data_IF_346253650358
#
_entry.id   IF_346253650358
#
_cell.length_a   1.000
_cell.length_b   1.000
_cell.length_c   1.000
_cell.angle_alpha   90.00
_cell.angle_beta   90.00
_cell.angle_gamma   90.00
#
_symmetry.space_group_name_H-M   'P 1'
#
loop_
_entity.id
_entity.type
_entity.pdbx_description
1 polymer ?
#
# COMPACT_ATOMS: atom_id res chain seq x y z
N UNK A 1 -23.14 -20.91 20.27
CA UNK A 1 -21.84 -19.72 19.00
C UNK A 1 -21.43 -21.15 18.04
N UNK A 2 -20.72 -20.95 17.06
CA UNK A 2 -19.96 -21.77 16.78
C UNK A 2 -18.62 -22.06 17.13
N UNK A 3 -18.10 -23.51 17.14
CA UNK A 3 -17.14 -23.74 17.75
C UNK A 3 -15.75 -23.34 17.11
N UNK A 4 -14.79 -22.89 17.93
CA UNK A 4 -13.63 -22.69 17.52
C UNK A 4 -12.50 -23.29 17.97
N UNK A 5 -11.96 -24.01 17.37
CA UNK A 5 -10.81 -25.28 18.11
C UNK A 5 -9.40 -24.84 18.06
N UNK A 6 -9.15 -23.52 17.70
CA UNK A 6 -7.77 -23.20 17.47
C UNK A 6 -7.38 -22.24 19.03
N UNK A 7 -8.52 -21.98 19.84
CA UNK A 7 -8.41 -21.01 21.15
C UNK A 7 -8.38 -19.42 20.74
N UNK A 8 -7.74 -18.67 21.53
CA UNK A 8 -7.68 -17.25 21.32
C UNK A 8 -7.06 -16.54 20.84
N UNK A 9 -6.93 -15.28 20.36
CA UNK A 9 -5.45 -14.81 19.79
C UNK A 9 -4.36 -14.37 20.57
N UNK A 10 -5.10 -14.44 21.75
CA UNK A 10 -3.99 -13.61 22.75
C UNK A 10 -3.37 -15.02 23.19
N UNK A 11 -3.83 -16.12 23.89
CA UNK A 11 -2.64 -17.38 23.51
C UNK A 11 -1.96 -17.50 22.34
N UNK A 12 -2.59 -17.56 20.80
CA UNK A 12 -1.62 -17.61 19.62
C UNK A 12 -0.44 -16.83 19.84
N UNK A 13 -0.45 -15.21 20.12
CA UNK A 13 0.65 -14.41 20.16
C UNK A 13 1.15 -15.02 21.27
N UNK A 14 1.06 -15.24 22.65
CA UNK A 14 1.89 -15.51 23.51
C UNK A 14 2.96 -16.73 23.58
N UNK A 15 2.16 -17.48 23.08
CA UNK A 15 2.94 -19.01 22.52
C UNK A 15 3.89 -18.71 21.49
N UNK A 16 3.96 -17.45 21.10
CA UNK A 16 4.62 -17.21 19.81
C UNK A 16 5.75 -16.38 20.10
N UNK A 17 5.77 -15.66 21.27
CA UNK A 17 6.03 -14.39 21.14
C UNK A 17 5.76 -12.85 20.50
N UNK A 18 5.93 -13.08 19.20
CA UNK A 18 5.45 -12.07 18.24
C UNK A 18 4.96 -13.06 17.13
N UNK A 19 4.45 -12.20 16.03
CA UNK A 19 3.94 -12.81 14.68
C UNK A 19 4.75 -11.91 13.54
N UNK A 20 5.87 -13.14 12.85
CA UNK A 20 5.97 -12.19 11.54
C UNK A 20 5.33 -11.00 10.97
N UNK A 21 5.48 -10.42 10.55
CA UNK A 21 4.71 -8.66 9.70
C UNK A 21 3.71 -9.78 8.93
N UNK A 22 4.27 -10.45 7.88
CA UNK A 22 3.27 -11.05 7.12
C UNK A 22 2.33 -12.39 7.28
N UNK A 23 2.79 -12.50 8.61
CA UNK A 23 1.41 -13.17 9.86
C UNK A 23 0.23 -12.22 10.07
N UNK A 24 0.93 -11.27 10.54
CA UNK A 24 0.17 -10.19 11.41
C UNK A 24 -0.99 -9.52 10.26
N UNK A 25 -0.18 -9.25 8.84
CA UNK A 25 -1.16 -8.68 8.26
C UNK A 25 -2.12 -9.57 7.48
N UNK A 26 -2.35 -10.56 7.14
CA UNK A 26 -3.34 -11.64 6.82
C UNK A 26 -4.58 -11.64 7.98
N UNK A 27 -3.79 -11.53 9.15
CA UNK A 27 -4.98 -11.97 10.37
C UNK A 27 -5.15 -10.37 10.83
N UNK A 28 -4.74 -8.89 10.09
CA UNK A 28 -5.71 -7.90 9.99
C UNK A 28 -6.48 -7.74 8.90
N UNK A 29 -6.10 -8.45 7.74
CA UNK A 29 -7.29 -8.30 6.65
C UNK A 29 -8.29 -9.29 7.33
N UNK A 30 -8.59 -10.15 7.99
CA UNK A 30 -9.17 -10.79 8.16
C UNK A 30 -10.28 -10.24 9.07
N UNK A 31 -9.73 -9.43 9.97
CA UNK A 31 -10.36 -8.53 11.45
C UNK A 31 -11.00 -7.02 10.36
N UNK A 32 -10.42 -6.07 9.54
CA UNK A 32 -10.90 -5.50 8.71
C UNK A 32 -12.36 -5.70 8.33
N UNK A 33 -11.92 -7.51 7.37
CA UNK A 33 -13.36 -7.56 7.19
C UNK A 33 -14.38 -7.50 7.88
N UNK A 34 -14.23 -8.16 9.09
CA UNK A 34 -15.43 -8.14 10.35
C UNK A 34 -15.20 -7.18 10.94
N UNK A 35 -14.63 -5.70 10.60
CA UNK A 35 -14.86 -4.54 11.06
C UNK A 35 -15.73 -3.61 9.62
N UNK A 36 -15.46 -4.16 8.33
CA UNK A 36 -16.01 -3.49 7.95
C UNK A 36 -17.47 -3.84 7.58
N UNK A 37 -17.60 -5.02 7.93
CA UNK A 37 -19.25 -5.88 7.63
C UNK A 37 -20.14 -5.32 8.98
N UNK A 38 -19.05 -4.69 10.38
CA UNK A 38 -19.75 -4.12 11.62
C UNK A 38 -20.27 -2.58 11.26
N UNK A 39 -19.15 -1.87 10.62
CA UNK A 39 -19.52 -0.58 10.03
C UNK A 39 -19.77 -0.04 9.57
N UNK A 40 -20.33 -1.35 8.21
CA UNK A 40 -21.50 -0.88 7.54
C UNK A 40 -22.64 -0.82 7.86
N UNK A 41 -23.30 -1.43 9.25
CA UNK A 41 -24.63 -1.93 9.70
C UNK A 41 -24.36 -1.02 11.15
N UNK A 42 -23.41 0.02 11.03
CA UNK A 42 -23.24 1.17 12.13
C UNK A 42 -22.75 0.23 13.66
N UNK A 43 -22.35 -0.41 13.52
CA UNK A 43 -22.32 -1.32 14.74
C UNK A 43 -20.76 -1.43 15.64
N UNK A 44 -20.32 -0.63 16.49
CA UNK A 44 -19.15 -0.82 17.23
C UNK A 44 -18.86 -1.95 18.23
N UNK A 45 -17.92 -2.59 18.13
CA UNK A 45 -17.54 -3.96 19.04
C UNK A 45 -17.45 -2.88 20.87
N UNK A 46 -16.84 -2.14 20.44
CA UNK A 46 -16.19 -1.57 21.95
C UNK A 46 -15.23 -2.27 22.95
N UNK A 47 -14.78 -3.67 22.23
CA UNK A 47 -13.87 -4.56 23.72
C UNK A 47 -13.11 -5.42 22.71
N UNK A 48 -12.59 -4.86 21.48
CA UNK A 48 -12.02 -5.81 20.61
C UNK A 48 -10.78 -5.54 21.42
N UNK A 49 -10.21 -7.19 21.56
CA UNK A 49 -8.75 -7.81 21.81
C UNK A 49 -8.61 -8.73 21.93
N UNK A 50 -7.34 -9.70 21.88
CA UNK A 50 -7.11 -10.47 21.56
C UNK A 50 -7.69 -11.67 21.82
N UNK A 51 -7.89 -11.56 23.17
CA UNK A 51 -9.25 -12.90 23.55
C UNK A 51 -10.47 -12.82 22.93
N UNK A 52 -11.01 -12.05 22.64
CA UNK A 52 -12.13 -11.90 21.99
C UNK A 52 -12.37 -12.04 19.91
N UNK A 53 -10.49 -12.27 20.20
CA UNK A 53 -10.30 -12.75 18.31
C UNK A 53 -10.15 -14.71 18.75
N UNK A 54 -11.31 -15.18 18.16
CA UNK A 54 -11.12 -16.74 18.36
C UNK A 54 -10.48 -17.57 16.78
N UNK A 55 -9.34 -18.18 16.88
CA UNK A 55 -9.09 -19.07 15.92
C UNK A 55 -10.07 -19.84 15.35
N UNK A 56 -10.34 -20.17 14.20
CA UNK A 56 -10.72 -21.88 13.44
C UNK A 56 -10.41 -23.15 13.89
N UNK A 57 -9.16 -23.21 13.58
CA UNK A 57 -8.33 -24.38 14.07
C UNK A 57 -6.61 -23.71 14.56
N UNK A 58 -6.12 -24.55 14.91
CA UNK A 58 -5.18 -24.79 15.76
C UNK A 58 -3.71 -24.16 14.26
N UNK A 59 -4.14 -24.92 13.23
CA UNK A 59 -3.28 -24.49 11.92
C UNK A 59 -3.80 -24.45 10.92
N UNK A 60 -3.49 -23.02 10.09
CA UNK A 60 -3.70 -22.05 9.13
C UNK A 60 -5.18 -21.35 10.08
N UNK A 61 -4.91 -21.10 11.05
CA UNK A 61 -6.81 -20.55 11.34
C UNK A 61 -7.31 -19.30 11.02
N UNK A 62 -8.34 -19.46 10.60
CA UNK A 62 -9.03 -17.83 10.69
C UNK A 62 -10.05 -17.56 11.52
N UNK A 63 -9.53 -16.36 11.80
CA UNK A 63 -9.85 -15.34 12.47
C UNK A 63 -11.61 -14.90 12.73
N UNK A 64 -12.01 -14.96 13.74
CA UNK A 64 -13.54 -15.35 13.91
C UNK A 64 -13.66 -13.91 15.70
N UNK A 65 -14.42 -13.22 15.33
CA UNK A 65 -14.66 -12.23 16.69
C UNK A 65 -15.87 -12.54 17.10
N UNK A 66 -15.66 -12.39 18.82
CA UNK A 66 -16.49 -12.86 19.78
C UNK A 66 -17.21 -12.17 20.48
N UNK A 67 -17.66 -12.26 21.89
CA UNK A 67 -18.20 -11.60 22.77
C UNK A 67 -18.60 -9.95 22.63
N UNK A 68 -19.79 -9.65 21.58
CA UNK A 68 -20.51 -8.55 21.62
C UNK A 68 -20.77 -8.01 22.77
N UNK A 69 -20.72 -8.43 24.06
CA UNK A 69 -21.87 -8.30 24.91
C UNK A 69 -21.23 -6.54 25.57
N UNK A 70 -20.53 -5.92 25.08
CA UNK A 70 -20.00 -4.38 25.31
C UNK A 70 -20.52 -3.96 23.27
N UNK A 71 -21.29 -4.31 22.29
CA UNK A 71 -21.07 -3.63 21.40
C UNK A 71 -22.56 -3.25 21.31
N UNK A 72 -22.59 -1.82 20.49
CA UNK A 72 -23.77 -0.85 20.42
C UNK A 72 -24.10 -0.54 18.86
N UNK A 73 -24.99 -0.10 18.85
CA UNK A 73 -26.06 0.54 17.25
C UNK A 73 -24.87 1.95 17.61
N UNK A 74 -24.17 2.45 16.15
CA UNK A 74 -23.39 3.77 16.77
C UNK A 74 -23.58 4.32 14.97
N UNK A 75 -24.54 5.49 14.64
CA UNK A 75 -24.68 6.05 13.51
C UNK A 75 -23.05 7.32 13.52
N UNK A 76 -22.75 7.75 12.53
CA UNK A 76 -21.63 8.39 12.47
C UNK A 76 -21.51 9.59 13.51
N UNK A 77 -22.70 10.18 13.73
CA UNK A 77 -23.38 10.97 14.77
C UNK A 77 -23.58 10.60 16.43
N UNK A 78 -23.53 9.81 16.42
CA UNK A 78 -23.88 9.19 17.69
C UNK A 78 -22.48 8.79 18.43
N UNK A 79 -22.54 9.65 19.78
CA UNK A 79 -21.17 9.71 20.60
C UNK A 79 -21.99 8.89 21.97
N UNK A 80 -21.17 8.93 22.89
CA UNK A 80 -21.31 7.57 24.02
C UNK A 80 -20.41 8.31 24.97
N UNK A 81 -20.72 7.99 26.48
CA UNK A 81 -20.28 8.30 27.60
C UNK A 81 -20.11 7.24 28.61
N UNK A 82 -20.42 6.44 28.67
CA UNK A 82 -20.15 5.12 29.56
C UNK A 82 -18.84 4.45 29.15
N UNK A 83 -18.30 4.40 30.29
CA UNK A 83 -16.56 3.52 30.04
C UNK A 83 -17.10 1.83 29.35
N UNK A 84 -16.82 1.60 28.69
CA UNK A 84 -16.84 0.05 28.56
C UNK A 84 -15.52 -0.52 27.23
N UNK A 85 -15.29 -2.20 28.14
CA UNK A 85 -14.16 -2.58 27.28
C UNK A 85 -12.87 -2.68 28.20
N UNK A 86 -11.66 -3.30 28.17
CA UNK A 86 -10.41 -3.73 28.01
C UNK A 86 -9.31 -2.61 28.69
N UNK A 87 -9.19 -1.81 29.86
CA UNK A 87 -8.20 -0.83 29.61
C UNK A 87 -7.23 -1.15 29.27
N UNK A 88 -6.20 -2.11 29.25
CA UNK A 88 -5.05 -2.22 27.90
C UNK A 88 -5.77 -2.09 26.36
N UNK A 89 -6.79 -1.70 25.79
CA UNK A 89 -7.11 -2.28 24.37
C UNK A 89 -7.56 -0.57 24.16
N UNK A 90 -8.36 -0.01 24.84
CA UNK A 90 -9.31 1.10 25.35
C UNK A 90 -8.12 2.47 24.25
N UNK A 91 -9.46 3.26 23.92
CA UNK A 91 -8.77 4.50 23.33
C UNK A 91 -8.95 5.22 24.73
N UNK A 92 -7.83 6.42 24.44
CA UNK A 92 -7.66 7.33 25.29
C UNK A 92 -8.85 8.47 25.35
N UNK A 93 -9.60 9.12 24.50
CA UNK A 93 -10.53 9.60 24.68
C UNK A 93 -11.61 8.68 25.21
N UNK A 94 -11.93 7.38 24.99
CA UNK A 94 -12.87 6.59 26.38
C UNK A 94 -12.66 7.03 27.52
N UNK A 95 -10.99 6.77 28.12
CA UNK A 95 -10.82 6.97 29.67
C UNK A 95 -10.65 8.37 30.20
N UNK A 96 -10.10 9.32 29.19
CA UNK A 96 -9.76 10.83 29.54
C UNK A 96 -11.23 11.64 29.22
N UNK A 97 -12.21 11.37 28.54
CA UNK A 97 -13.30 12.24 28.05
C UNK A 97 -14.16 11.93 28.64
N UNK A 98 -14.62 10.41 28.62
CA UNK A 98 -15.56 10.05 28.70
C UNK A 98 -16.66 10.13 27.45
N UNK A 99 -16.29 10.58 26.23
CA UNK A 99 -16.63 10.75 25.16
C UNK A 99 -15.93 10.69 23.85
N UNK A 100 -16.58 9.12 23.07
CA UNK A 100 -16.08 8.60 22.15
C UNK A 100 -16.83 8.35 20.83
N UNK A 101 -16.37 8.41 19.79
CA UNK A 101 -17.28 7.29 18.56
C UNK A 101 -16.95 6.15 18.58
N UNK A 102 -17.03 5.59 16.97
CA UNK A 102 -16.96 4.06 16.59
C UNK A 102 -15.10 4.07 16.41
N UNK A 103 -14.61 4.97 16.46
CA UNK A 103 -13.26 5.26 15.96
C UNK A 103 -12.21 4.53 17.21
N UNK A 104 -13.18 4.18 18.01
CA UNK A 104 -12.55 3.74 19.48
C UNK A 104 -11.87 2.62 19.34
N UNK A 105 -12.46 1.41 17.93
CA UNK A 105 -12.54 0.50 17.55
C UNK A 105 -11.24 0.35 16.18
N UNK A 106 -11.00 1.19 16.05
CA UNK A 106 -9.70 1.80 15.24
C UNK A 106 -8.51 1.67 15.76
N UNK A 107 -8.66 2.44 17.30
CA UNK A 107 -7.60 2.58 18.13
C UNK A 107 -7.36 0.72 18.63
N UNK A 108 -7.99 0.40 19.29
CA UNK A 108 -8.24 -1.19 19.46
C UNK A 108 -7.08 -1.76 18.55
N UNK A 109 -7.52 -1.64 17.33
CA UNK A 109 -6.97 -2.66 16.42
C UNK A 109 -5.57 -2.24 15.70
N UNK A 110 -5.16 -0.81 16.00
CA UNK A 110 -3.75 -0.72 16.59
C UNK A 110 -3.04 -1.09 17.77
N UNK A 111 -3.93 -1.28 18.87
CA UNK A 111 -3.27 -2.09 19.85
C UNK A 111 -2.92 -3.48 19.82
N UNK A 112 -3.92 -4.21 19.37
CA UNK A 112 -3.43 -5.66 18.69
C UNK A 112 -3.04 -5.45 17.97
N UNK A 113 -2.48 -5.40 16.76
CA UNK A 113 -1.40 -5.15 15.56
C UNK A 113 -0.03 -4.90 16.18
N UNK A 114 0.31 -3.40 17.28
CA UNK A 114 0.99 -3.70 17.53
C UNK A 114 1.59 -4.67 18.97
N UNK A 115 0.70 -5.38 19.42
CA UNK A 115 0.72 -6.57 20.38
C UNK A 115 1.17 -8.26 19.97
N UNK A 116 0.73 -7.99 18.12
CA UNK A 116 0.72 -9.09 17.89
C UNK A 116 2.44 -9.08 16.65
N UNK A 117 2.60 -7.65 16.28
CA UNK A 117 4.33 -7.12 16.04
C UNK A 117 5.12 -7.34 17.36
N UNK A 118 5.01 -7.01 18.33
CA UNK A 118 5.74 -6.53 19.78
C UNK A 118 5.90 -7.10 21.00
N UNK A 119 4.66 -8.46 20.76
CA UNK A 119 4.19 -9.53 21.95
C UNK A 119 3.70 -9.06 22.97
N UNK A 120 3.28 -7.47 23.22
CA UNK A 120 2.83 -6.89 23.87
C UNK A 120 2.39 -5.93 23.98
N UNK A 121 1.33 -5.80 24.48
CA UNK A 121 0.50 -3.95 24.00
C UNK A 121 0.90 -2.71 24.34
N UNK A 122 0.91 -1.80 23.87
CA UNK A 122 2.09 -0.64 23.87
C UNK A 122 2.17 -0.05 25.28
N UNK A 123 1.04 -0.07 26.38
CA UNK A 123 0.87 0.37 27.49
C UNK A 123 1.31 -0.61 28.82
N UNK A 124 1.61 -1.81 27.94
CA UNK A 124 2.19 -3.02 29.17
C UNK A 124 2.16 -2.48 30.43
N UNK A 125 1.08 -1.86 31.51
CA UNK A 125 2.13 -1.73 32.82
C UNK A 125 1.66 -2.46 34.16
N UNK A 126 2.49 -2.18 35.36
CA UNK A 126 2.09 -3.73 36.56
C UNK A 126 0.74 -2.52 37.12
N UNK A 127 0.23 -1.72 37.01
CA UNK A 127 -0.81 -1.40 37.78
C UNK A 127 -1.44 -0.55 36.93
N UNK A 128 -2.75 -0.55 37.53
CA UNK A 128 -3.99 0.46 36.92
C UNK A 128 -3.70 2.31 36.91
N UNK A 129 -3.37 2.34 37.98
CA UNK A 129 -2.54 4.09 38.22
C UNK A 129 -1.70 4.30 36.93
N UNK A 130 -0.52 3.39 36.83
CA UNK A 130 0.72 3.23 35.63
C UNK A 130 -0.31 3.09 34.42
N UNK A 131 -0.92 2.35 34.28
CA UNK A 131 -1.52 2.01 32.42
C UNK A 131 -2.18 3.59 32.48
N UNK A 132 -2.97 4.05 33.35
CA UNK A 132 -4.24 5.33 33.30
C UNK A 132 -3.07 7.06 33.18
N UNK A 133 -1.68 6.47 33.88
CA UNK A 133 -0.84 7.92 33.48
C UNK A 133 -0.44 7.75 32.10
N UNK A 134 -0.32 6.45 31.27
CA UNK A 134 0.51 6.57 30.04
C UNK A 134 -0.59 6.52 28.87
N UNK A 135 -2.04 6.03 29.21
CA UNK A 135 -3.27 6.63 28.55
C UNK A 135 -3.60 7.73 28.36
N UNK A 136 -2.80 8.85 29.53
CA UNK A 136 -3.79 10.21 29.84
C UNK A 136 -2.37 11.12 29.30
N UNK A 137 -1.10 10.47 29.07
CA UNK A 137 0.04 11.43 28.19
C UNK A 137 -0.50 11.68 26.55
N UNK A 138 -0.01 13.02 26.57
CA UNK A 138 0.06 13.40 25.25
C UNK A 138 1.12 12.93 24.18
N UNK A 139 1.99 12.35 24.71
CA UNK A 139 3.13 11.04 24.06
C UNK A 139 2.88 10.54 23.13
N UNK A 140 3.42 10.48 21.94
CA UNK A 140 2.88 9.96 20.81
C UNK A 140 3.51 8.30 20.74
N UNK A 141 2.45 7.18 20.75
CA UNK A 141 3.05 5.60 21.21
C UNK A 141 4.58 5.18 20.54
N UNK A 142 5.50 5.32 20.84
CA UNK A 142 7.10 4.44 20.44
C UNK A 142 6.96 3.12 19.72
N UNK A 143 7.40 3.31 18.58
CA UNK A 143 7.25 1.64 18.25
C UNK A 143 8.63 1.25 18.07
N UNK A 144 8.87 0.10 19.08
CA UNK A 144 10.02 -0.26 19.14
C UNK A 144 11.13 -0.39 17.48
N UNK A 145 12.48 -0.20 17.71
CA UNK A 145 13.38 -0.69 16.69
C UNK A 145 13.33 -1.99 15.74
N UNK A 146 13.18 -3.26 16.56
CA UNK A 146 13.11 -4.37 16.47
C UNK A 146 11.84 -4.93 16.81
N UNK A 147 11.18 -5.58 15.97
CA UNK A 147 11.53 -6.02 14.64
C UNK A 147 11.53 -4.69 13.23
N UNK A 148 12.38 -4.99 12.02
CA UNK A 148 12.19 -4.23 11.39
C UNK A 148 11.03 -4.10 10.59
N UNK A 149 10.17 -3.27 10.71
CA UNK A 149 8.73 -3.02 10.02
C UNK A 149 8.84 -2.44 8.24
N UNK A 150 7.97 -2.85 8.12
CA UNK A 150 7.66 -2.16 6.20
C UNK A 150 7.20 -0.67 6.52
N UNK A 151 7.88 0.28 5.83
CA UNK A 151 7.44 1.77 6.00
C UNK A 151 5.92 1.71 6.11
N UNK A 152 4.77 0.66 5.14
CA UNK A 152 3.50 0.52 5.27
C UNK A 152 3.21 0.11 6.75
N UNK A 153 3.93 -0.78 7.05
CA UNK A 153 3.34 -1.06 8.36
C UNK A 153 3.42 -0.42 9.76
N UNK A 154 4.32 0.72 9.32
CA UNK A 154 4.95 1.50 10.38
C UNK A 154 3.92 2.56 10.26
N UNK A 155 4.04 3.15 9.00
CA UNK A 155 2.51 4.39 8.37
C UNK A 155 1.36 4.00 9.18
N UNK A 156 0.86 2.63 8.97
CA UNK A 156 -0.48 2.30 9.67
C UNK A 156 -0.44 2.49 11.22
N UNK A 157 0.63 1.95 11.56
CA UNK A 157 0.53 1.64 13.29
C UNK A 157 0.40 2.83 13.76
N UNK A 158 1.14 3.93 13.42
CA UNK A 158 1.18 5.42 13.75
C UNK A 158 -0.30 6.10 13.67
N UNK A 159 -0.77 6.14 12.61
CA UNK A 159 -2.10 6.34 11.85
C UNK A 159 -3.53 5.75 12.72
N UNK A 160 -3.00 4.47 13.03
CA UNK A 160 -4.05 3.88 14.32
C UNK A 160 -4.27 4.26 15.70
N UNK A 161 -2.64 4.32 15.97
CA UNK A 161 -2.46 4.35 17.48
C UNK A 161 -2.45 6.35 17.65
N UNK A 162 -2.76 6.61 16.90
CA UNK A 162 -2.70 8.20 17.14
C UNK A 162 -4.43 8.55 18.23
N UNK A 163 -3.81 9.49 18.83
CA UNK A 163 -4.59 9.90 20.28
C UNK A 163 -5.42 10.48 20.05
N UNK A 164 -5.61 11.73 19.20
CA UNK A 164 -6.70 12.35 18.82
C UNK A 164 -7.95 11.54 17.49
N UNK A 165 -8.71 11.30 17.94
CA UNK A 165 -9.90 10.81 17.17
C UNK A 165 -9.80 11.80 16.14
N UNK A 166 -9.77 12.80 16.01
CA UNK A 166 -10.05 13.38 14.82
C UNK A 166 -8.77 13.38 13.93
N UNK A 167 -7.66 12.96 14.26
CA UNK A 167 -6.39 12.97 13.51
C UNK A 167 -6.52 11.32 13.10
N UNK A 168 -6.94 10.42 13.96
CA UNK A 168 -6.85 8.94 13.81
C UNK A 168 -7.38 8.99 12.23
N UNK A 169 -7.07 7.41 11.51
CA UNK A 169 -7.18 7.07 10.23
C UNK A 169 -8.75 6.92 10.33
N UNK A 170 -9.39 7.58 9.35
CA UNK A 170 -10.88 6.92 9.09
C UNK A 170 -11.07 5.32 8.59
N UNK A 171 -12.45 4.98 8.89
CA UNK A 171 -12.39 3.91 8.70
C UNK A 171 -12.52 3.76 7.21
N UNK A 172 -12.27 4.46 6.17
CA UNK A 172 -12.41 4.44 4.49
C UNK A 172 -10.96 4.81 4.53
N UNK A 173 -10.13 5.23 5.24
CA UNK A 173 -8.72 5.41 4.93
C UNK A 173 -8.34 3.87 5.31
N UNK A 174 -8.71 3.31 5.97
CA UNK A 174 -8.10 2.26 7.20
C UNK A 174 -8.34 0.73 6.18
N UNK A 175 -9.60 0.84 5.56
CA UNK A 175 -9.69 0.07 4.70
C UNK A 175 -9.10 0.03 3.30
N UNK A 176 -8.69 1.07 2.57
CA UNK A 176 -8.42 1.45 1.56
C UNK A 176 -6.35 1.48 1.69
N UNK A 177 -6.15 1.63 2.82
CA UNK A 177 -4.95 1.56 3.19
C UNK A 177 -3.79 0.40 2.89
N UNK A 178 -2.69 0.68 1.88
CA UNK A 178 -1.82 -0.49 1.31
C UNK A 178 -1.09 -1.23 2.23
N UNK A 179 -0.86 -0.91 3.67
CA UNK A 179 -0.61 -2.61 4.30
C UNK A 179 -1.77 -3.75 4.46
N UNK A 180 -3.03 -2.69 5.10
CA UNK A 180 -4.59 -3.52 5.06
C UNK A 180 -4.74 -4.52 3.30
N UNK A 181 -4.65 -3.45 2.09
CA UNK A 181 -5.04 -3.75 1.25
C UNK A 181 -6.08 -5.26 1.00
N UNK A 182 -7.41 -4.43 1.19
CA UNK A 182 -8.67 -5.62 1.37
C UNK A 182 -9.36 -5.88 -0.36
N UNK A 183 -8.07 -5.41 -1.08
CA UNK A 183 -8.32 -6.13 -2.54
C UNK A 183 -8.12 -7.16 -3.10
N UNK A 184 -7.16 -7.32 -2.02
CA UNK A 184 -6.33 -8.88 -2.50
C UNK A 184 -6.08 -9.89 -1.18
N UNK A 185 -7.50 -9.71 -0.36
CA UNK A 185 -7.35 -10.60 0.57
C UNK A 185 -7.23 -12.07 -0.11
N UNK A 186 -6.84 -13.07 1.02
CA UNK A 186 -6.57 -14.43 0.58
C UNK A 186 -8.17 -15.23 0.84
N UNK A 187 -8.50 -15.60 -0.30
CA UNK A 187 -9.73 -16.60 -0.45
C UNK A 187 -10.30 -17.20 -1.89
N UNK A 188 -11.09 -17.82 -1.12
CA UNK A 188 -11.48 -18.80 -2.51
C UNK A 188 -11.83 -18.21 -3.68
N UNK A 189 -11.95 -16.67 -3.61
CA UNK A 189 -12.11 -16.56 -5.09
C UNK A 189 -11.36 -15.25 -5.75
N UNK A 190 -10.38 -15.45 -4.96
CA UNK A 190 -8.96 -14.77 -5.02
C UNK A 190 -8.42 -15.55 -6.12
N UNK A 191 -7.82 -16.89 -6.62
CA UNK A 191 -7.35 -18.00 -7.32
C UNK A 191 -8.32 -18.03 -8.28
N UNK A 192 -9.90 -17.64 -8.20
CA UNK A 192 -10.88 -17.13 -9.40
C UNK A 192 -10.48 -16.08 -10.11
N UNK A 193 -10.11 -15.03 -9.80
CA UNK A 193 -9.42 -13.66 -9.78
C UNK A 193 -8.52 -13.35 -10.47
N UNK A 194 -6.88 -13.98 -10.22
CA UNK A 194 -5.85 -14.66 -10.64
C UNK A 194 -6.02 -15.32 -11.53
N UNK A 195 -6.52 -16.36 -11.73
CA UNK A 195 -6.81 -16.90 -12.89
C UNK A 195 -7.63 -16.40 -14.36
N UNK A 196 -8.03 -15.64 -13.80
CA UNK A 196 -8.82 -14.43 -15.50
C UNK A 196 -7.84 -13.47 -15.57
N UNK A 197 -7.20 -13.48 -14.41
CA UNK A 197 -6.66 -12.03 -14.97
C UNK A 197 -5.19 -12.68 -16.06
N UNK A 198 -4.61 -13.84 -15.70
CA UNK A 198 -3.64 -14.79 -16.41
C UNK A 198 -3.93 -14.90 -17.87
N UNK A 199 -5.30 -15.41 -17.66
CA UNK A 199 -5.80 -16.15 -19.10
C UNK A 199 -6.06 -14.62 -19.78
N UNK A 200 -5.99 -13.57 -19.73
CA UNK A 200 -6.37 -12.23 -20.08
C UNK A 200 -5.05 -12.04 -20.70
N UNK A 201 -3.95 -12.05 -19.81
CA UNK A 201 -2.69 -11.49 -19.81
C UNK A 201 -2.36 -12.82 -20.66
N UNK A 202 -2.17 -14.07 -21.13
CA UNK A 202 -1.48 -14.44 -22.08
C UNK A 202 -2.36 -14.55 -23.47
N UNK A 203 -3.47 -14.34 -23.53
CA UNK A 203 -4.12 -13.85 -24.90
C UNK A 203 -3.64 -12.79 -25.40
N UNK A 204 -3.24 -11.44 -24.28
CA UNK A 204 -2.53 -10.02 -24.73
C UNK A 204 -0.81 -10.78 -24.99
N UNK A 205 -0.76 -11.44 -24.75
CA UNK A 205 0.67 -11.68 -24.77
C UNK A 205 1.21 -12.33 -26.52
N UNK A 206 0.36 -13.75 -26.55
CA UNK A 206 -0.36 -13.89 -27.93
C UNK A 206 -0.75 -13.33 -28.74
N UNK A 207 -1.19 -11.89 -28.77
CA UNK A 207 -2.11 -11.09 -29.52
C UNK A 207 -0.44 -9.83 -29.68
N UNK A 208 0.86 -10.00 -29.53
CA UNK A 208 1.66 -9.32 -29.22
C UNK A 208 1.79 -8.11 -28.68
N UNK A 209 0.73 -7.60 -27.70
CA UNK A 209 0.51 -6.30 -26.75
C UNK A 209 1.69 -6.79 -25.27
N UNK A 210 2.38 -6.37 -25.48
CA UNK A 210 3.77 -6.98 -24.60
C UNK A 210 3.33 -5.88 -23.62
N UNK A 211 2.89 -4.54 -23.60
CA UNK A 211 2.23 -3.38 -22.58
C UNK A 211 1.43 -4.04 -21.87
N UNK A 212 0.13 -4.37 -22.05
CA UNK A 212 -0.81 -4.99 -21.70
C UNK A 212 -0.62 -6.35 -21.29
N UNK A 213 -0.07 -7.08 -21.64
CA UNK A 213 0.39 -8.07 -21.09
C UNK A 213 0.99 -8.67 -19.86
N UNK A 214 2.31 -7.92 -19.35
CA UNK A 214 2.92 -7.28 -18.65
C UNK A 214 2.08 -6.59 -17.26
N UNK A 215 1.13 -5.69 -17.61
CA UNK A 215 0.51 -5.19 -16.62
C UNK A 215 -0.73 -6.02 -15.61
N UNK A 216 -1.19 -6.98 -16.96
CA UNK A 216 -1.88 -7.85 -16.66
C UNK A 216 -1.36 -8.77 -15.84
N UNK A 217 -0.03 -9.60 -16.08
CA UNK A 217 0.66 -10.51 -15.45
C UNK A 217 1.11 -9.80 -13.89
N UNK A 218 1.61 -8.78 -13.74
CA UNK A 218 1.94 -8.15 -12.72
C UNK A 218 0.80 -8.02 -11.68
N UNK A 219 -0.37 -7.57 -12.09
CA UNK A 219 -1.80 -7.67 -11.62
C UNK A 219 -2.00 -9.19 -10.67
N UNK A 220 -2.16 -9.82 -11.98
CA UNK A 220 -2.56 -10.87 -11.70
C UNK A 220 -1.71 -11.90 -9.95
N UNK A 221 -0.63 -11.29 -10.59
CA UNK A 221 0.80 -11.70 -9.23
C UNK A 221 0.24 -11.31 -7.89
N UNK A 222 0.14 -10.14 -7.70
CA UNK A 222 -0.68 -9.58 -6.63
C UNK A 222 -2.07 -10.54 -5.79
N UNK A 223 -2.80 -11.32 -6.66
CA UNK A 223 -3.70 -12.16 -6.69
C UNK A 223 -3.05 -13.69 -6.17
N UNK A 224 -2.15 -14.05 -6.94
CA UNK A 224 -1.47 -15.53 -6.75
C UNK A 224 -1.01 -15.43 -5.72
N UNK A 225 -0.31 -14.61 -5.11
CA UNK A 225 0.68 -14.55 -3.73
C UNK A 225 0.01 -14.83 -2.49
N UNK A 226 -0.75 -14.05 -2.45
CA UNK A 226 -1.95 -14.04 -1.21
C UNK A 226 -2.59 -15.64 -1.02
N UNK A 227 -3.17 -16.12 -2.12
CA UNK A 227 -4.10 -17.20 -2.35
C UNK A 227 -3.05 -18.04 -2.56
N UNK A 228 -2.00 -18.56 -2.56
CA UNK A 228 -0.84 -19.42 -2.16
C UNK A 228 -0.95 -20.05 -0.92
N UNK A 229 -0.91 -18.95 -0.04
CA UNK A 229 -0.82 -18.79 1.45
C UNK A 229 -1.99 -19.10 2.07
N UNK A 230 -3.20 -19.39 1.30
CA UNK A 230 -4.42 -19.72 1.86
C UNK A 230 -4.85 -21.77 1.16
N UNK A 231 -4.11 -21.69 0.48
CA UNK A 231 -4.35 -23.39 -0.38
C UNK A 231 -3.51 -24.43 0.74
N UNK A 232 -4.20 -25.02 1.30
CA UNK A 232 -4.22 -25.93 2.35
C UNK A 232 -4.05 -27.01 1.78
N UNK A 233 -4.02 -28.08 0.30
CA UNK A 233 -3.40 -28.96 -0.31
C UNK A 233 -2.04 -28.48 -1.21
N UNK A 234 -1.13 -29.57 -0.23
CA UNK A 234 0.30 -28.96 -0.70
C UNK A 234 0.56 -29.84 -2.01
N UNK A 235 -0.02 -30.46 -2.45
CA UNK A 235 -0.22 -30.54 -4.27
C UNK A 235 -0.59 -29.54 -5.21
N UNK A 236 -1.61 -28.87 -4.84
CA UNK A 236 -2.68 -28.24 -5.56
C UNK A 236 -1.26 -26.81 -5.68
N UNK A 237 -1.17 -26.89 -3.86
CA UNK A 237 -0.03 -25.35 -3.93
C UNK A 237 1.58 -25.29 -4.59
N UNK A 238 1.69 -26.48 -4.70
CA UNK A 238 3.12 -26.73 -5.06
C UNK A 238 2.73 -26.42 -6.94
N UNK A 239 1.98 -26.85 -7.36
CA UNK A 239 1.08 -26.70 -8.97
C UNK A 239 0.75 -25.44 -9.19
N UNK A 240 0.42 -24.59 -7.94
CA UNK A 240 0.33 -22.85 -8.11
C UNK A 240 0.82 -22.04 -7.98
N UNK A 241 2.66 -22.98 -7.27
CA UNK A 241 3.17 -22.30 -6.97
C UNK A 241 4.52 -22.23 -8.29
N UNK A 242 4.58 -23.43 -9.20
CA UNK A 242 5.31 -23.52 -10.34
C UNK A 242 4.60 -22.65 -11.40
N UNK A 243 3.31 -22.17 -11.42
CA UNK A 243 2.83 -21.83 -12.69
C UNK A 243 3.14 -20.29 -11.88
N UNK A 244 3.09 -20.07 -10.90
CA UNK A 244 3.43 -18.42 -10.75
C UNK A 244 4.45 -18.13 -10.74
N UNK A 245 5.86 -18.92 -10.82
CA UNK A 245 7.41 -19.26 -11.16
C UNK A 245 6.96 -18.67 -12.49
N UNK A 246 6.56 -19.86 -13.13
CA UNK A 246 6.65 -19.47 -14.99
C UNK A 246 5.75 -17.89 -15.45
N UNK A 247 4.66 -17.20 -14.70
CA UNK A 247 3.98 -15.91 -15.08
C UNK A 247 5.46 -15.09 -14.84
N UNK A 248 6.25 -15.06 -13.67
CA UNK A 248 6.90 -13.94 -13.20
C UNK A 248 8.20 -13.96 -14.34
N UNK A 249 8.61 -15.03 -14.55
CA UNK A 249 9.58 -15.20 -15.36
C UNK A 249 8.88 -14.36 -16.77
N UNK A 250 7.70 -14.98 -17.29
CA UNK A 250 7.15 -14.20 -18.30
C UNK A 250 7.31 -12.83 -18.19
N UNK A 251 6.78 -12.23 -17.04
CA UNK A 251 6.64 -10.94 -16.98
C UNK A 251 7.38 -10.09 -16.82
N UNK A 252 8.87 -10.31 -16.22
CA UNK A 252 10.12 -10.04 -16.17
C UNK A 252 10.65 -10.20 -18.05
N UNK A 253 10.71 -10.88 -18.69
CA UNK A 253 10.72 -11.04 -20.09
C UNK A 253 9.97 -9.58 -20.81
N UNK A 254 8.63 -9.45 -20.65
CA UNK A 254 8.05 -8.78 -21.08
C UNK A 254 8.22 -7.46 -20.86
N UNK A 255 8.89 -7.44 -19.69
CA UNK A 255 9.24 -6.13 -18.93
C UNK A 255 10.34 -5.28 -20.05
N UNK A 256 10.98 -6.22 -20.04
CA UNK A 256 12.30 -5.83 -20.97
C UNK A 256 11.71 -5.63 -22.24
N UNK A 257 10.96 -5.92 -22.93
CA UNK A 257 10.16 -5.68 -24.30
C UNK A 257 9.59 -4.24 -24.50
N UNK A 258 9.28 -4.57 -23.25
CA UNK A 258 8.42 -2.95 -22.96
C UNK A 258 9.29 -1.74 -22.55
N UNK A 259 10.38 -2.20 -22.36
CA UNK A 259 11.52 -0.96 -21.93
C UNK A 259 12.29 -0.84 -23.41
N UNK A 260 12.80 -1.80 -23.86
CA UNK A 260 13.13 -1.69 -25.47
C UNK A 260 12.17 -1.11 -26.46
N UNK A 261 11.08 -1.22 -26.42
CA UNK A 261 9.83 -0.90 -26.95
C UNK A 261 9.85 0.75 -26.98
N UNK A 262 10.23 1.53 -25.37
CA UNK A 262 9.79 2.59 -25.12
C UNK A 262 11.07 3.29 -25.65
N UNK A 263 12.23 2.94 -25.10
CA UNK A 263 13.93 3.30 -25.94
C UNK A 263 13.77 3.47 -26.78
N UNK A 264 13.41 2.79 -28.40
CA UNK A 264 13.17 2.81 -29.50
C UNK A 264 11.95 4.13 -30.15
N UNK A 265 11.15 4.27 -29.26
CA UNK A 265 9.96 5.35 -29.30
C UNK A 265 10.57 6.65 -29.19
N UNK A 266 11.58 6.77 -28.07
CA UNK A 266 12.38 7.76 -27.99
C UNK A 266 13.42 8.31 -29.08
N UNK A 267 14.08 7.58 -29.22
CA UNK A 267 14.96 7.73 -30.31
C UNK A 267 14.13 8.09 -31.74
N UNK A 268 13.12 7.78 -32.07
CA UNK A 268 12.96 8.65 -33.22
C UNK A 268 11.73 9.63 -33.27
N UNK A 269 11.35 9.97 -32.20
CA UNK A 269 10.81 11.08 -31.65
C UNK A 269 11.72 12.67 -32.10
N UNK A 270 12.93 12.24 -32.40
CA UNK A 270 14.21 13.32 -32.99
C UNK A 270 13.78 14.13 -34.01
N UNK A 271 13.78 13.55 -35.45
CA UNK A 271 13.78 14.25 -36.71
C UNK A 271 12.27 15.03 -36.30
N UNK A 272 11.10 14.23 -35.74
CA UNK A 272 9.69 15.21 -35.83
C UNK A 272 9.67 16.53 -34.87
N UNK A 273 10.58 16.27 -33.77
CA UNK A 273 10.18 17.80 -32.90
C UNK A 273 10.92 18.88 -33.13
N UNK A 274 12.21 18.95 -34.69
CA UNK A 274 12.97 20.05 -35.11
C UNK A 274 11.66 20.60 -35.95
N UNK A 275 11.20 20.01 -36.76
CA UNK A 275 10.11 19.90 -37.66
C UNK A 275 9.32 20.93 -37.08
N UNK A 276 9.14 20.16 -35.65
CA UNK A 276 7.96 20.79 -35.16
C UNK A 276 8.22 22.55 -34.46
N UNK A 277 9.58 22.00 -34.43
CA UNK A 277 9.98 23.50 -33.79
C UNK A 277 9.87 24.50 -34.77
N UNK A 278 10.18 24.02 -35.91
CA UNK A 278 10.37 24.80 -37.38
C UNK A 278 8.96 25.55 -37.65
N UNK A 279 7.35 24.75 -37.50
CA UNK A 279 6.67 24.84 -37.98
C UNK A 279 6.09 25.73 -36.91
N UNK A 280 6.85 26.29 -35.77
CA UNK A 280 5.96 26.74 -34.53
C UNK A 280 6.58 28.02 -34.19
N UNK A 281 7.34 28.47 -35.41
CA UNK A 281 7.88 30.00 -34.90
C UNK A 281 7.16 30.82 -34.92
N UNK A 282 5.79 30.56 -35.48
CA UNK A 282 4.85 32.27 -35.88
C UNK A 282 3.85 31.91 -34.21
N UNK A 283 4.29 31.15 -33.39
CA UNK A 283 3.72 30.87 -31.90
C UNK A 283 4.70 30.86 -30.42
N UNK A 284 5.22 31.98 -30.51
CA UNK A 284 6.21 31.93 -29.22
C UNK A 284 5.83 31.48 -28.26
N UNK A 285 4.60 31.20 -27.50
CA UNK A 285 4.08 30.26 -26.22
C UNK A 285 4.32 28.88 -26.55
N UNK A 286 4.11 28.28 -27.87
CA UNK A 286 4.33 27.17 -28.63
C UNK A 286 6.31 26.73 -28.69
N UNK A 287 6.52 27.71 -28.81
CA UNK A 287 8.07 27.48 -29.16
C UNK A 287 8.30 27.13 -27.90
N UNK A 288 8.43 28.31 -26.94
CA UNK A 288 8.90 28.13 -25.36
C UNK A 288 8.64 26.62 -24.81
N UNK A 289 6.99 26.47 -24.78
CA UNK A 289 6.97 24.39 -24.00
C UNK A 289 7.57 23.76 -24.65
N UNK A 290 8.00 23.53 -25.84
CA UNK A 290 9.18 22.68 -26.98
C UNK A 290 10.49 23.15 -26.46
N UNK A 291 11.01 24.23 -26.13
CA UNK A 291 12.62 24.01 -25.47
C UNK A 291 12.60 24.26 -23.89
N UNK A 292 11.09 23.89 -22.99
CA UNK A 292 11.25 23.33 -22.31
C UNK A 292 11.45 21.72 -22.06
N UNK A 293 10.38 21.52 -22.86
CA UNK A 293 10.42 19.64 -23.66
C UNK A 293 12.02 19.15 -23.70
N UNK A 294 12.15 20.35 -24.75
CA UNK A 294 13.83 20.33 -25.22
C UNK A 294 15.27 20.33 -24.16
N UNK A 295 14.81 21.05 -22.62
CA UNK A 295 15.99 21.36 -21.85
C UNK A 295 15.10 20.11 -21.14
N UNK A 296 14.19 19.58 -20.69
CA UNK A 296 13.81 18.41 -20.21
C UNK A 296 14.37 17.04 -20.49
N UNK A 297 14.76 17.19 -21.83
CA UNK A 297 15.38 15.82 -22.46
C UNK A 297 16.65 15.47 -22.39
N UNK A 298 17.37 16.70 -22.41
CA UNK A 298 18.76 17.54 -22.64
C UNK A 298 19.23 17.23 -21.24
N UNK A 299 18.59 17.40 -19.84
CA UNK A 299 18.81 17.10 -18.67
C UNK A 299 19.03 15.45 -18.14
N UNK A 300 18.16 14.96 -19.19
CA UNK A 300 17.38 13.47 -18.83
C UNK A 300 18.53 12.63 -19.23
N UNK A 301 19.00 13.04 -20.33
CA UNK A 301 19.83 12.40 -21.36
C UNK A 301 21.93 12.36 -20.73
N UNK A 302 21.79 13.77 -19.96
CA UNK A 302 23.01 14.05 -18.94
C UNK A 302 23.22 13.01 -17.53
N UNK A 303 21.53 12.44 -17.65
CA UNK A 303 21.74 11.79 -16.30
C UNK A 303 21.83 12.04 -15.29
N UNK A 304 22.20 13.65 -14.27
CA UNK A 304 22.94 13.92 -13.03
C UNK A 304 21.16 14.43 -12.51
N UNK A 305 20.76 14.43 -12.89
CA UNK A 305 18.82 15.23 -12.17
C UNK A 305 18.02 14.93 -12.49
N UNK A 306 17.80 13.50 -12.25
CA UNK A 306 16.06 12.91 -12.53
C UNK A 306 14.91 13.98 -12.47
N UNK A 307 15.33 14.17 -11.45
CA UNK A 307 14.25 15.00 -10.24
C UNK A 307 13.48 16.36 -10.85
N UNK A 308 14.47 17.11 -11.02
CA UNK A 308 15.15 18.47 -11.74
C UNK A 308 14.19 18.04 -13.56
N UNK A 309 15.15 17.09 -14.16
CA UNK A 309 14.44 16.34 -15.54
C UNK A 309 12.94 16.26 -15.70
N UNK A 310 12.46 15.43 -14.35
CA UNK A 310 10.76 15.23 -14.33
C UNK A 310 9.60 16.63 -13.98
N UNK A 311 10.07 17.79 -13.25
CA UNK A 311 9.94 18.62 -13.34
C UNK A 311 9.40 19.66 -14.37
N UNK A 312 10.55 19.70 -15.42
CA UNK A 312 10.47 20.18 -16.85
C UNK A 312 9.72 19.74 -17.32
N UNK A 313 9.33 18.38 -17.33
CA UNK A 313 8.96 17.04 -18.01
C UNK A 313 7.49 17.49 -18.02
N UNK A 314 7.06 18.03 -16.43
CA UNK A 314 5.59 18.06 -16.09
C UNK A 314 5.04 19.91 -16.42
N UNK A 315 6.36 20.66 -16.35
CA UNK A 315 6.07 22.24 -16.97
C UNK A 315 5.84 22.08 -18.49
N UNK A 316 6.50 21.67 -19.17
CA UNK A 316 6.03 21.32 -20.89
C UNK A 316 5.27 21.04 -20.59
N UNK A 317 4.70 19.60 -20.81
CA UNK A 317 3.46 18.77 -20.83
C UNK A 317 1.79 19.51 -20.27
N UNK A 318 2.34 20.33 -19.01
CA UNK A 318 1.11 21.08 -18.90
C UNK A 318 0.96 22.28 -19.87
N UNK A 319 1.86 23.08 -20.74
CA UNK A 319 1.61 24.42 -21.27
C UNK A 319 1.59 23.34 -22.96
N UNK A 320 1.98 22.16 -23.24
CA UNK A 320 1.52 21.49 -24.26
C UNK A 320 0.08 21.16 -24.57
N UNK A 321 -0.57 20.30 -23.75
CA UNK A 321 -1.92 19.82 -23.55
C UNK A 321 -2.58 21.08 -23.73
N UNK A 322 -2.65 22.22 -22.98
CA UNK A 322 -3.28 23.25 -22.97
C UNK A 322 -3.32 24.25 -24.75
N UNK A 323 -2.11 23.88 -25.42
CA UNK A 323 -2.04 24.49 -26.62
C UNK A 323 -2.46 23.20 -27.71
N UNK A 324 -2.43 21.83 -27.19
CA UNK A 324 -2.84 21.29 -28.35
C UNK A 324 -4.72 21.69 -28.14
N UNK A 325 -5.11 21.85 -27.36
CA UNK A 325 -6.91 22.02 -27.57
C UNK A 325 -7.04 23.47 -28.70
N UNK A 326 -6.25 24.18 -28.38
CA UNK A 326 -6.33 25.44 -29.05
C UNK A 326 -6.07 25.25 -30.40
N UNK A 327 -4.70 24.19 -31.04
CA UNK A 327 -4.47 24.09 -32.31
C UNK A 327 -5.45 23.91 -33.12
N UNK A 328 -5.24 24.44 -34.23
CA UNK A 328 -6.25 23.68 -35.86
C UNK A 328 -5.85 22.81 -35.88
N UNK A 329 -6.70 22.12 -36.74
CA UNK A 329 -6.46 20.52 -37.39
C UNK A 329 -5.44 20.76 -38.55
N UNK A 330 -4.62 20.08 -38.58
CA UNK A 330 -3.50 20.27 -39.25
C UNK A 330 -2.01 19.30 -39.22
N UNK A 331 -1.17 19.36 -39.97
CA UNK A 331 -0.17 18.89 -39.78
C UNK A 331 0.94 18.93 -38.36
N UNK A 332 0.64 20.23 -38.12
CA UNK A 332 1.07 20.61 -36.87
C UNK A 332 0.58 20.50 -35.40
N UNK A 333 -0.70 20.14 -35.63
CA UNK A 333 -1.19 19.72 -34.66
C UNK A 333 -1.23 17.85 -34.33
N UNK A 334 -1.08 17.79 -35.50
CA UNK A 334 -0.85 15.82 -35.18
C UNK A 334 0.88 15.75 -34.84
N UNK A 335 1.82 16.47 -35.51
CA UNK A 335 3.21 16.51 -34.78
C UNK A 335 3.28 17.07 -32.98
N UNK A 336 2.35 17.81 -32.90
CA UNK A 336 2.60 18.12 -31.43
C UNK A 336 1.73 17.33 -30.81
N UNK A 337 0.91 16.37 -31.05
CA UNK A 337 0.17 15.52 -30.13
C UNK A 337 0.94 14.37 -30.48
N UNK A 338 1.65 13.74 -31.09
CA UNK A 338 2.30 13.21 -30.73
C UNK A 338 3.71 13.08 -30.44
N UNK A 339 4.06 14.77 -30.50
CA UNK A 339 5.24 15.34 -29.47
C UNK A 339 4.90 14.65 -28.03
N UNK A 340 4.10 15.39 -27.85
CA UNK A 340 3.04 15.05 -26.22
C UNK A 340 2.96 13.23 -25.64
N UNK A 341 2.92 12.42 -26.63
CA UNK A 341 2.42 11.27 -26.20
C UNK A 341 4.02 10.65 -25.92
N UNK A 342 4.73 11.32 -26.91
CA UNK A 342 6.50 11.17 -26.57
C UNK A 342 7.05 11.62 -25.26
N UNK A 343 6.57 12.84 -24.98
CA UNK A 343 7.35 13.38 -23.48
C UNK A 343 6.48 12.52 -22.27
N UNK A 344 5.09 12.35 -22.40
CA UNK A 344 4.33 11.17 -21.16
C UNK A 344 5.09 10.37 -21.18
N UNK A 345 5.47 9.42 -22.01
CA UNK A 345 5.88 8.42 -21.81
C UNK A 345 8.02 8.50 -21.56
N UNK A 346 8.43 9.22 -21.33
CA UNK A 346 9.76 9.74 -20.87
C UNK A 346 9.20 10.16 -19.38
N UNK A 347 8.38 11.13 -19.07
CA UNK A 347 8.11 11.24 -17.89
C UNK A 347 7.63 10.46 -16.71
N UNK A 348 6.56 9.52 -17.30
CA UNK A 348 6.67 8.33 -16.79
C UNK A 348 7.70 7.65 -16.30
N UNK A 349 8.33 7.32 -17.30
CA UNK A 349 9.62 6.39 -17.64
C UNK A 349 10.99 6.98 -15.87
N UNK A 350 10.40 8.65 -16.25
CA UNK A 350 11.72 8.91 -15.37
C UNK A 350 11.28 8.80 -13.96
N UNK A 351 10.18 8.79 -13.61
CA UNK A 351 9.09 9.20 -12.40
C UNK A 351 9.42 7.64 -12.17
N UNK A 352 9.27 6.70 -12.66
CA UNK A 352 9.06 5.54 -12.28
C UNK A 352 10.68 4.88 -11.72
N UNK A 353 12.14 5.39 -12.65
CA UNK A 353 13.88 5.57 -11.91
C UNK A 353 13.84 6.33 -10.86
N UNK A 354 13.20 7.25 -10.59
CA UNK A 354 13.34 7.65 -9.89
C UNK A 354 13.05 7.18 -8.18
N UNK A 355 11.74 6.97 -8.55
CA UNK A 355 11.13 5.96 -6.97
C UNK A 355 11.97 4.35 -6.90
N UNK A 356 12.52 4.10 -8.13
CA UNK A 356 13.57 2.95 -8.27
C UNK A 356 14.57 3.51 -7.40
N UNK A 357 15.39 4.48 -7.50
CA UNK A 357 16.54 4.74 -6.69
C UNK A 357 16.51 5.30 -5.56
N UNK A 358 14.97 5.48 -5.55
CA UNK A 358 14.65 6.46 -3.80
C UNK A 358 14.68 4.72 -2.71
N UNK A 359 13.94 4.05 -3.43
CA UNK A 359 13.80 2.88 -3.02
C UNK A 359 15.08 2.12 -2.62
N UNK A 360 16.53 2.14 -3.63
CA UNK A 360 17.24 1.74 -3.39
C UNK A 360 18.48 2.55 -2.18
N UNK A 361 18.18 3.64 -2.12
CA UNK A 361 19.02 4.98 -1.35
C UNK A 361 18.90 4.38 0.23
N UNK A 362 17.58 4.33 0.26
CA UNK A 362 16.53 4.38 1.66
C UNK A 362 17.50 2.52 1.99
N UNK A 363 17.67 1.91 0.85
CA UNK A 363 18.36 0.23 1.74
C UNK A 363 19.73 0.73 1.85
N UNK A 364 20.39 1.38 0.74
CA UNK A 364 22.30 1.34 0.76
C UNK A 364 22.37 2.27 2.37
N UNK A 365 21.71 3.39 2.50
CA UNK A 365 21.81 4.28 4.11
C UNK A 365 21.65 3.65 5.03
N UNK A 366 20.18 2.77 4.98
CA UNK A 366 20.27 1.86 6.39
C UNK A 366 21.56 1.05 6.71
N UNK A 367 21.56 0.44 5.43
CA UNK A 367 23.43 -0.70 5.37
C UNK A 367 24.34 -0.14 5.66
N UNK A 368 24.69 1.30 5.21
CA UNK A 368 26.07 1.70 5.29
C UNK A 368 25.85 3.01 6.68
N UNK A 369 24.78 3.04 7.42
CA UNK A 369 24.39 3.12 8.68
C UNK A 369 24.63 1.96 9.75
N UNK A 370 24.53 1.16 9.26
CA UNK A 370 24.37 -0.36 10.18
C UNK A 370 26.09 -0.54 10.10
N UNK A 371 26.95 -0.16 8.98
CA UNK A 371 28.13 -0.45 9.35
C UNK A 371 28.95 0.00 9.67
N UNK A 372 28.62 2.02 9.86
CA UNK A 372 29.00 2.88 10.53
C UNK A 372 29.20 2.46 11.95
N UNK A 373 27.68 2.19 12.26
CA UNK A 373 27.69 2.25 13.64
C UNK A 373 28.39 0.75 14.49
N UNK A 374 28.87 -0.37 13.10
CA UNK A 374 29.62 -1.30 13.70
C UNK A 374 31.12 -1.28 14.02
N UNK A 375 31.92 0.09 13.26
CA UNK A 375 33.29 0.52 13.34
C UNK A 375 33.55 1.51 14.33
N UNK A 376 32.76 1.89 15.05
CA UNK A 376 32.80 3.46 15.80
C UNK A 376 32.63 2.97 17.23
N UNK A 377 32.55 1.14 17.58
CA UNK A 377 32.75 0.98 18.81
C UNK A 377 34.35 0.01 18.45
N UNK A 378 35.29 -0.03 18.64
CA UNK A 378 36.64 -0.02 19.28
C UNK A 378 37.31 0.97 20.61
#
# INVERSE_FOLDING_TARGET
>A
MEFCAGGDLSRFIRTRRALPETVARVFLQQLACALKFLHDRNISHLDLKPQNILLSAPESPQLKLADFGFAQYMSPWDEKHVLRGSPLYMAPEMVCRQHYDARADLWSVGVILYEALFGKPPFASRSFAELEEKIRSDRAVELPSWPQLSLECRDLLAQLLERDPRKRISFECFFAHPFVDMEHIPGPESLGKATDLVVEAVRKDQEGDAKAAFSLYRKALEYFVPALHYESDARRKEAIRAKVRQYISRAEELKVLVTSSNKNLLEKGNPARELLKEMAKDKPRLCAALEVASAAIAKEEEGRDDSDALELYQQSLGELLLLLAAEPAGRRRELLHAEIQTLMARAEYLKDQIKMREAQSMGKEALAESVRSACTLQ
#
